data_IF_098504897944
#
_entry.id   IF_098504897944
#
_cell.length_a   1.000
_cell.length_b   1.000
_cell.length_c   1.000
_cell.angle_alpha   90.00
_cell.angle_beta   90.00
_cell.angle_gamma   90.00
#
_symmetry.space_group_name_H-M   'P 1'
#
loop_
_entity.id
_entity.type
_entity.pdbx_description
1 polymer ?
#
# COMPACT_ATOMS: atom_id res chain seq x y z
N UNK A 1 84.80 -9.06 -5.93
CA UNK A 1 83.44 -9.42 -6.47
C UNK A 1 82.38 -10.12 -5.11
N UNK A 2 83.14 -10.79 -3.82
CA UNK A 2 82.50 -11.11 -3.11
C UNK A 2 81.31 -9.97 -1.75
N UNK A 3 82.37 -9.02 -1.37
CA UNK A 3 81.89 -7.81 -0.84
C UNK A 3 80.48 -6.97 -1.42
N UNK A 4 80.56 -6.97 -2.81
CA UNK A 4 79.54 -6.22 -3.61
C UNK A 4 78.21 -7.13 -3.56
N UNK A 5 78.47 -8.60 -3.88
CA UNK A 5 77.62 -9.22 -3.85
C UNK A 5 76.77 -9.47 -2.63
N UNK A 6 77.54 -9.65 -1.22
CA UNK A 6 76.81 -8.94 0.13
C UNK A 6 76.12 -8.11 0.07
N UNK A 7 76.28 -7.09 -0.54
CA UNK A 7 75.75 -5.52 -0.35
C UNK A 7 74.52 -5.64 -1.29
N UNK A 8 74.70 -5.96 -2.30
CA UNK A 8 73.36 -6.11 -3.29
C UNK A 8 72.33 -7.11 -2.63
N UNK A 9 72.79 -8.16 -1.93
CA UNK A 9 72.09 -9.00 -1.51
C UNK A 9 71.58 -8.66 -0.19
N UNK A 10 71.91 -7.63 0.96
CA UNK A 10 71.41 -7.04 1.41
C UNK A 10 70.36 -6.19 0.84
N UNK A 11 70.99 -5.27 0.08
CA UNK A 11 69.74 -4.22 -0.65
C UNK A 11 68.58 -4.89 -0.82
N UNK A 12 68.35 -5.97 -1.29
CA UNK A 12 67.18 -6.65 -2.21
C UNK A 12 66.24 -7.26 -1.12
N UNK A 13 67.36 -8.39 -0.38
CA UNK A 13 66.59 -8.92 0.79
C UNK A 13 65.91 -8.42 2.00
N UNK A 14 66.45 -7.65 2.36
CA UNK A 14 65.91 -6.49 3.84
C UNK A 14 64.38 -6.22 3.43
N UNK A 15 64.54 -5.40 2.30
CA UNK A 15 63.02 -4.89 1.80
C UNK A 15 61.92 -5.71 1.76
N UNK A 16 62.60 -6.64 0.85
CA UNK A 16 61.35 -8.11 0.51
C UNK A 16 61.37 -8.63 1.99
N UNK A 17 62.40 -8.96 2.91
CA UNK A 17 61.53 -9.59 4.08
C UNK A 17 60.92 -8.80 5.22
N UNK A 18 60.87 -6.82 5.15
CA UNK A 18 60.23 -6.49 5.86
C UNK A 18 58.99 -5.99 5.34
N UNK A 19 58.67 -6.11 3.52
CA UNK A 19 57.29 -6.27 3.09
C UNK A 19 56.42 -7.63 3.53
N UNK A 20 57.27 -8.87 3.23
CA UNK A 20 56.91 -10.17 3.99
C UNK A 20 56.10 -9.69 5.29
N UNK A 21 56.64 -9.23 6.37
CA UNK A 21 56.74 -9.35 7.52
C UNK A 21 55.29 -8.25 7.73
N UNK A 22 55.18 -6.99 6.68
CA UNK A 22 54.14 -5.91 6.67
C UNK A 22 52.89 -6.59 6.48
N UNK A 23 52.89 -7.55 5.12
CA UNK A 23 51.88 -8.48 4.48
C UNK A 23 51.27 -9.18 5.67
N UNK A 24 51.88 -9.81 6.43
CA UNK A 24 51.12 -10.92 7.30
C UNK A 24 50.90 -10.31 8.89
N UNK A 25 51.01 -9.06 9.03
CA UNK A 25 50.34 -8.00 9.99
C UNK A 25 49.30 -7.73 9.76
N UNK A 26 49.06 -6.94 8.14
CA UNK A 26 47.65 -6.46 7.69
C UNK A 26 46.94 -7.59 7.34
N UNK A 27 47.42 -8.91 6.87
CA UNK A 27 46.35 -10.31 7.00
C UNK A 27 45.71 -10.44 8.14
N UNK A 28 46.54 -10.18 9.31
CA UNK A 28 46.10 -11.04 10.96
C UNK A 28 45.07 -9.57 11.02
N UNK A 29 44.62 -8.86 10.43
CA UNK A 29 44.01 -7.29 10.68
C UNK A 29 44.27 -6.34 11.04
N UNK A 30 45.34 -5.87 11.12
CA UNK A 30 46.24 -4.29 11.44
C UNK A 30 46.13 -3.90 10.39
N UNK A 31 45.46 -3.21 9.98
CA UNK A 31 45.47 -1.94 9.08
C UNK A 31 45.77 -0.91 9.24
N UNK A 32 46.35 -0.55 10.50
CA UNK A 32 46.82 0.44 10.38
C UNK A 32 48.50 0.43 10.73
N UNK A 33 48.97 -0.64 10.26
CA UNK A 33 50.33 -0.93 9.75
C UNK A 33 50.53 -0.57 8.60
N UNK A 34 51.84 -0.02 8.30
CA UNK A 34 52.36 0.60 7.44
C UNK A 34 53.87 -0.35 7.18
N UNK A 35 54.03 -0.91 5.51
CA UNK A 35 55.25 -1.58 5.10
C UNK A 35 56.36 -1.07 5.43
N UNK A 36 56.00 0.37 4.44
CA UNK A 36 57.15 1.59 4.91
C UNK A 36 58.74 1.40 4.39
N UNK A 37 58.88 1.33 3.44
CA UNK A 37 60.36 0.92 2.39
C UNK A 37 61.12 2.47 2.57
N UNK A 38 62.44 2.61 2.92
CA UNK A 38 63.32 3.74 2.20
C UNK A 38 63.63 3.60 0.43
N UNK A 39 63.63 2.39 0.47
CA UNK A 39 63.63 2.07 -1.74
C UNK A 39 63.35 3.21 -2.46
N UNK A 40 64.07 3.56 -3.19
CA UNK A 40 63.33 4.41 -4.69
C UNK A 40 62.78 3.07 -5.76
N UNK A 41 63.70 2.15 -5.68
CA UNK A 41 63.26 1.34 -7.12
C UNK A 41 62.01 0.95 -6.89
N UNK A 42 61.77 -0.42 -7.22
CA UNK A 42 60.71 -1.17 -7.86
C UNK A 42 60.04 -1.62 -6.48
N UNK A 43 61.14 -2.06 -5.50
CA UNK A 43 60.48 -2.53 -3.72
C UNK A 43 59.70 -1.58 -3.29
N UNK A 44 60.53 -0.19 -3.53
CA UNK A 44 59.85 1.19 -2.78
C UNK A 44 58.18 1.39 -3.26
N UNK A 45 58.48 0.95 -4.49
CA UNK A 45 57.41 1.04 -5.73
C UNK A 45 56.43 0.43 -5.19
N UNK A 46 56.48 -1.09 -4.64
CA UNK A 46 55.29 -2.18 -4.63
C UNK A 46 54.90 -1.86 -2.81
N UNK A 47 55.99 -0.94 -2.25
CA UNK A 47 55.55 -0.98 -0.90
C UNK A 47 54.50 -0.43 -0.61
N UNK A 48 54.81 1.31 -1.44
CA UNK A 48 53.56 2.25 -1.25
C UNK A 48 52.52 1.86 -2.43
N UNK A 49 52.07 0.97 -3.27
CA UNK A 49 50.85 0.53 -3.54
C UNK A 49 50.35 -0.38 -2.80
N UNK A 50 51.00 -1.49 -1.97
CA UNK A 50 50.49 -2.17 -0.42
C UNK A 50 50.01 -0.93 0.19
N UNK A 51 50.91 -0.40 1.13
CA UNK A 51 50.43 0.79 1.54
C UNK A 51 48.94 1.67 1.45
N UNK A 52 49.13 1.77 -0.20
CA UNK A 52 47.94 2.39 -0.76
C UNK A 52 46.60 1.67 -0.60
N UNK A 53 46.53 0.16 -1.10
CA UNK A 53 45.77 -1.06 -0.71
C UNK A 53 45.20 -1.13 0.47
N UNK A 54 46.07 -0.96 1.64
CA UNK A 54 45.69 -1.06 3.22
C UNK A 54 44.61 0.11 3.88
N UNK A 55 45.07 1.02 3.23
CA UNK A 55 43.91 2.37 3.47
C UNK A 55 42.99 2.09 2.63
N UNK A 56 42.86 1.96 1.62
CA UNK A 56 41.49 1.75 0.75
C UNK A 56 40.68 0.60 1.04
N UNK A 57 41.60 -0.83 1.70
CA UNK A 57 40.83 -2.03 2.64
C UNK A 57 40.02 -1.12 3.65
N UNK A 58 41.17 -0.60 4.62
CA UNK A 58 40.76 -0.31 5.98
C UNK A 58 39.45 0.86 6.26
N UNK A 59 39.32 1.97 4.62
CA UNK A 59 38.04 3.13 4.30
C UNK A 59 36.95 1.90 4.01
N UNK A 60 37.55 0.58 3.47
CA UNK A 60 35.92 -0.07 2.75
C UNK A 60 35.59 -0.82 4.04
N UNK A 61 36.06 -0.94 4.96
CA UNK A 61 36.07 -2.44 6.28
C UNK A 61 34.75 -0.84 7.02
N UNK A 62 36.05 0.11 7.52
CA UNK A 62 34.77 1.23 7.89
C UNK A 62 33.47 1.39 7.34
N UNK A 63 33.42 1.80 6.18
CA UNK A 63 32.11 1.73 5.93
C UNK A 63 31.07 0.70 5.90
N UNK A 64 31.46 -0.60 5.47
CA UNK A 64 31.24 -1.70 5.76
C UNK A 64 30.49 -2.00 7.34
N UNK A 65 30.99 -1.63 8.21
CA UNK A 65 30.73 -1.38 9.64
C UNK A 65 30.35 -0.03 9.66
N UNK A 66 30.17 0.84 9.31
CA UNK A 66 28.61 2.03 8.87
C UNK A 66 27.07 1.51 9.11
N UNK A 67 27.60 0.65 7.67
CA UNK A 67 26.70 0.44 6.77
C UNK A 67 25.83 -0.99 7.17
N UNK A 68 26.46 -1.82 8.14
CA UNK A 68 26.05 -2.90 8.68
C UNK A 68 24.99 -2.23 10.19
N UNK A 69 25.49 -1.47 10.70
CA UNK A 69 24.95 -0.80 11.59
C UNK A 69 23.86 -0.09 11.77
N UNK A 70 23.39 0.80 10.44
CA UNK A 70 22.87 1.41 10.02
C UNK A 70 21.56 0.62 9.33
N UNK A 71 21.62 -0.79 8.73
CA UNK A 71 21.14 -1.66 8.18
C UNK A 71 20.53 -2.61 9.39
N UNK A 72 21.23 -2.93 10.58
CA UNK A 72 20.17 -3.65 11.94
C UNK A 72 19.25 -2.47 12.78
N UNK A 73 19.88 -1.24 12.85
CA UNK A 73 18.92 -0.20 13.17
C UNK A 73 17.26 -0.07 12.33
N UNK A 74 17.97 -0.11 11.00
CA UNK A 74 16.45 -0.23 9.74
C UNK A 74 15.63 -1.31 10.85
N UNK A 75 16.23 -2.73 10.34
CA UNK A 75 15.73 -4.01 10.62
C UNK A 75 15.14 -3.61 11.77
N UNK A 76 15.34 -3.29 13.05
CA UNK A 76 14.62 -2.99 14.36
C UNK A 76 13.48 -2.15 14.05
N UNK A 77 14.15 -0.85 13.44
CA UNK A 77 12.64 -0.35 13.51
C UNK A 77 11.74 -0.52 12.56
N UNK A 78 11.88 -0.93 11.66
CA UNK A 78 11.20 -1.77 10.50
C UNK A 78 10.14 -2.99 11.25
N UNK A 79 10.89 -4.07 12.10
CA UNK A 79 10.01 -5.22 13.01
C UNK A 79 9.16 -4.48 13.96
N UNK A 80 9.36 -3.06 14.73
CA UNK A 80 8.32 -2.69 15.59
C UNK A 80 7.90 -2.02 14.70
N UNK A 81 7.46 -1.62 13.56
CA UNK A 81 6.67 -0.76 12.66
C UNK A 81 5.96 -2.04 12.37
N UNK A 82 6.17 -3.29 12.11
CA UNK A 82 5.26 -4.17 11.67
C UNK A 82 4.46 -4.61 12.65
N UNK A 83 5.12 -5.13 14.28
CA UNK A 83 4.44 -5.42 15.03
C UNK A 83 3.37 -4.88 15.81
N UNK A 84 3.71 -3.48 15.50
CA UNK A 84 2.36 -2.40 15.70
C UNK A 84 1.27 -2.26 14.82
N UNK A 85 1.97 -2.61 13.39
CA UNK A 85 0.59 -2.23 12.33
C UNK A 85 -0.23 -3.93 12.79
N UNK A 86 0.67 -5.19 12.90
CA UNK A 86 0.04 -6.29 13.85
C UNK A 86 -0.93 -6.40 14.70
N UNK A 87 -0.29 -5.60 16.07
CA UNK A 87 -0.97 -5.17 17.37
C UNK A 87 -2.94 -4.28 16.77
N UNK A 88 -2.35 -3.40 15.81
CA UNK A 88 -3.94 -2.31 15.86
C UNK A 88 -4.67 -2.83 14.29
N UNK A 89 -4.02 -3.88 14.30
CA UNK A 89 -5.17 -4.58 12.90
C UNK A 89 -6.02 -5.90 13.42
N UNK A 90 -5.33 -6.46 14.65
CA UNK A 90 -5.46 -7.37 15.08
C UNK A 90 -7.12 -6.87 16.58
N UNK A 91 -6.59 -5.58 16.92
CA UNK A 91 -7.80 -4.84 17.64
C UNK A 91 -8.51 -4.11 17.06
N UNK A 92 -8.36 -3.61 15.59
CA UNK A 92 -9.75 -3.26 14.75
C UNK A 92 -9.94 -4.57 14.48
N UNK A 93 -9.94 -5.53 14.40
CA UNK A 93 -10.75 -6.99 13.67
C UNK A 93 -11.62 -7.08 14.92
N UNK A 94 -11.01 -7.31 16.65
CA UNK A 94 -11.82 -7.46 17.65
C UNK A 94 -12.88 -6.87 17.58
N UNK A 95 -13.03 -5.21 17.44
CA UNK A 95 -13.42 -4.26 17.80
C UNK A 95 -14.62 -4.61 16.81
N UNK A 96 -14.82 -4.49 15.55
CA UNK A 96 -15.18 -4.96 14.52
C UNK A 96 -16.23 -5.95 14.96
N UNK A 97 -15.89 -7.00 15.11
CA UNK A 97 -16.44 -8.21 15.47
C UNK A 97 -17.84 -8.02 16.40
N UNK A 98 -17.02 -7.11 17.93
CA UNK A 98 -17.80 -7.00 18.78
C UNK A 98 -18.69 -6.15 18.53
N UNK A 99 -18.62 -5.02 17.50
CA UNK A 99 -19.62 -4.15 17.35
C UNK A 99 -20.65 -4.79 16.49
N UNK A 100 -20.52 -6.02 15.37
CA UNK A 100 -21.09 -6.40 14.74
C UNK A 100 -22.56 -7.04 15.27
N UNK A 101 -22.17 -7.75 16.12
CA UNK A 101 -22.81 -9.03 16.74
C UNK A 101 -24.37 -7.74 17.56
N UNK A 102 -23.93 -6.81 18.30
CA UNK A 102 -25.28 -5.64 18.81
C UNK A 102 -25.37 -5.17 17.76
N UNK A 103 -25.30 -4.85 16.82
CA UNK A 103 -25.75 -4.06 15.40
C UNK A 103 -26.79 -4.87 14.86
N UNK A 104 -26.32 -6.21 14.10
CA UNK A 104 -27.25 -7.16 13.86
C UNK A 104 -28.15 -7.05 14.69
N UNK A 105 -28.27 -7.95 16.33
CA UNK A 105 -29.32 -7.52 17.08
C UNK A 105 -30.62 -6.22 17.09
N UNK A 106 -29.85 -4.98 17.00
CA UNK A 106 -30.48 -3.96 17.05
C UNK A 106 -31.52 -3.90 15.50
N UNK A 107 -30.51 -4.54 14.47
CA UNK A 107 -31.11 -4.34 13.18
C UNK A 107 -32.48 -5.15 13.08
N UNK A 108 -32.46 -6.50 13.75
CA UNK A 108 -33.32 -7.12 13.89
C UNK A 108 -34.51 -6.73 14.67
N UNK A 109 -34.39 -6.35 15.44
CA UNK A 109 -34.94 -5.67 16.61
C UNK A 109 -36.26 -4.52 16.02
N UNK A 110 -35.34 -4.07 15.48
CA UNK A 110 -36.32 -2.79 14.23
C UNK A 110 -37.17 -3.51 13.31
N UNK A 111 -36.03 -4.63 12.62
CA UNK A 111 -37.13 -5.44 11.74
C UNK A 111 -38.56 -5.69 12.30
N UNK A 112 -38.49 -6.42 13.15
CA UNK A 112 -39.80 -7.14 13.67
C UNK A 112 -40.83 -6.13 14.58
N UNK A 113 -39.91 -4.90 15.08
CA UNK A 113 -41.24 -3.88 15.33
C UNK A 113 -41.48 -3.23 13.91
N UNK A 114 -41.04 -2.87 13.05
CA UNK A 114 -41.34 -2.54 11.84
C UNK A 114 -41.93 -3.28 11.10
N UNK A 115 -42.05 -4.03 11.36
CA UNK A 115 -42.82 -5.08 10.66
C UNK A 115 -44.53 -5.60 10.75
N UNK A 116 -45.04 -4.90 12.40
CA UNK A 116 -45.79 -4.72 13.35
C UNK A 116 -45.77 -6.05 13.80
N UNK A 117 -44.61 -7.19 13.94
CA UNK A 117 -44.93 -8.65 14.70
C UNK A 117 -45.26 -8.44 16.01
N UNK A 118 -44.69 -7.02 16.69
CA UNK A 118 -44.92 -6.99 18.00
C UNK A 118 -46.39 -5.71 18.50
N UNK A 119 -46.95 -5.54 17.90
CA UNK A 119 -48.28 -4.81 17.60
C UNK A 119 -47.96 -3.85 16.30
N UNK A 120 -49.47 -3.25 15.85
CA UNK A 120 -49.49 -1.79 15.20
C UNK A 120 -48.63 -0.97 15.04
N UNK A 121 -48.14 -0.51 14.61
CA UNK A 121 -46.93 0.83 14.26
C UNK A 121 -47.68 2.06 13.34
N UNK A 122 -47.58 2.86 13.95
CA UNK A 122 -48.61 4.39 13.43
C UNK A 122 -47.36 5.09 12.29
N UNK A 123 -47.98 5.85 12.03
CA UNK A 123 -46.70 6.28 10.71
C UNK A 123 -46.09 6.98 11.01
N UNK A 124 -45.78 7.66 12.20
CA UNK A 124 -44.48 8.73 12.87
C UNK A 124 -43.61 7.61 13.51
N UNK A 125 -44.03 6.80 14.12
CA UNK A 125 -42.86 5.55 14.56
C UNK A 125 -42.56 4.65 13.46
N UNK A 126 -43.13 4.41 12.19
CA UNK A 126 -42.47 3.76 11.18
C UNK A 126 -41.46 4.54 10.50
N UNK A 127 -41.59 6.00 10.95
CA UNK A 127 -40.53 6.99 10.32
C UNK A 127 -39.51 6.77 11.11
N UNK A 128 -39.38 7.00 12.33
CA UNK A 128 -38.52 7.10 13.22
C UNK A 128 -37.44 5.33 13.28
N UNK A 129 -38.27 4.72 12.77
CA UNK A 129 -37.89 3.08 12.52
C UNK A 129 -36.75 3.16 11.55
N UNK A 130 -37.59 3.58 10.02
CA UNK A 130 -36.87 3.85 8.60
C UNK A 130 -35.05 4.54 9.27
N UNK A 131 -35.66 5.92 9.94
CA UNK A 131 -34.61 6.27 10.01
C UNK A 131 -33.57 5.52 11.09
N UNK A 132 -33.57 5.09 11.86
CA UNK A 132 -32.66 3.85 12.94
C UNK A 132 -32.43 2.91 12.01
N UNK A 133 -32.94 2.45 11.17
CA UNK A 133 -32.53 1.23 10.66
C UNK A 133 -31.87 1.59 9.19
N UNK A 134 -31.47 2.72 8.93
CA UNK A 134 -30.56 3.53 7.71
C UNK A 134 -29.25 4.20 8.76
N UNK A 135 -29.48 3.90 10.02
CA UNK A 135 -28.50 4.13 10.50
C UNK A 135 -27.77 3.21 11.16
N UNK A 136 -28.50 2.56 11.40
CA UNK A 136 -27.45 1.36 11.71
C UNK A 136 -26.92 0.65 10.43
N UNK A 137 -27.69 0.16 9.38
CA UNK A 137 -26.82 -0.32 7.79
C UNK A 137 -26.00 0.79 8.01
N UNK A 138 -25.86 2.23 7.95
CA UNK A 138 -24.94 3.32 7.54
C UNK A 138 -23.69 2.35 8.42
N UNK A 139 -23.97 2.37 9.46
CA UNK A 139 -22.92 1.76 10.99
C UNK A 139 -22.17 0.75 10.46
N UNK A 140 -22.97 -0.11 10.40
CA UNK A 140 -22.69 -1.55 9.87
C UNK A 140 -21.56 -1.84 8.43
N UNK A 141 -21.87 -0.72 7.53
CA UNK A 141 -21.05 -0.39 6.25
C UNK A 141 -19.85 0.45 6.87
N UNK A 142 -19.87 1.37 7.75
CA UNK A 142 -18.43 1.96 7.99
C UNK A 142 -17.41 0.85 8.86
N UNK A 143 -17.92 0.07 9.90
CA UNK A 143 -17.03 -1.11 10.26
C UNK A 143 -16.53 -1.89 9.66
N UNK A 144 -17.20 -2.23 8.13
CA UNK A 144 -16.88 -2.85 7.05
C UNK A 144 -15.16 -2.59 6.32
N UNK A 145 -15.69 -1.36 5.91
CA UNK A 145 -14.74 -0.43 5.20
C UNK A 145 -13.61 -0.10 5.96
N UNK A 146 -13.63 0.00 7.37
CA UNK A 146 -12.45 0.05 8.18
C UNK A 146 -11.64 -1.39 8.30
N UNK A 147 -12.42 -2.41 8.57
CA UNK A 147 -11.91 -3.65 8.50
C UNK A 147 -11.59 -3.64 7.57
N UNK A 148 -11.70 -3.49 6.32
CA UNK A 148 -11.24 -4.42 4.74
C UNK A 148 -10.06 -3.38 4.79
N UNK A 149 -9.61 -1.88 4.86
CA UNK A 149 -8.61 -1.11 4.90
C UNK A 149 -8.09 -1.73 5.49
N UNK A 150 -8.13 -2.31 6.95
CA UNK A 150 -6.98 -2.73 7.85
C UNK A 150 -6.58 -4.17 7.17
N UNK A 151 -7.39 -4.69 6.33
CA UNK A 151 -6.70 -6.34 6.20
C UNK A 151 -5.81 -5.69 4.41
N UNK A 152 -6.38 -4.20 4.10
CA UNK A 152 -5.47 -4.28 2.73
C UNK A 152 -4.27 -3.41 3.09
N UNK A 153 -3.80 -2.85 4.26
CA UNK A 153 -3.21 -1.80 4.73
C UNK A 153 -2.09 -2.77 5.43
N UNK A 154 -2.55 -3.82 5.95
CA UNK A 154 -1.85 -5.13 7.00
C UNK A 154 -1.20 -6.38 5.51
N UNK A 155 -1.54 -5.89 4.51
CA UNK A 155 -1.47 -6.95 3.47
C UNK A 155 -1.82 -8.36 3.57
N UNK A 156 -3.38 -8.47 4.46
CA UNK A 156 -3.84 -9.50 4.85
C UNK A 156 -4.73 -9.67 4.21
N UNK A 157 -5.16 -9.17 3.60
CA UNK A 157 -6.19 -9.34 2.38
C UNK A 157 -6.04 -10.60 1.10
N UNK A 158 -6.62 -11.55 1.01
CA UNK A 158 -6.85 -12.54 0.49
C UNK A 158 -7.75 -12.18 -0.61
N UNK A 159 -6.97 -12.03 -1.83
CA UNK A 159 -7.90 -11.99 -3.48
C UNK A 159 -7.82 -13.48 -3.82
N UNK A 160 -9.12 -13.50 -4.42
CA UNK A 160 -9.37 -15.04 -5.14
C UNK A 160 -9.29 -14.67 -6.45
N UNK A 161 -8.58 -14.07 -6.96
CA UNK A 161 -8.07 -14.36 -8.52
C UNK A 161 -8.44 -15.32 -9.70
N UNK A 162 -9.50 -14.94 -9.96
CA UNK A 162 -9.64 -15.98 -11.30
C UNK A 162 -9.95 -15.40 -12.85
N UNK A 163 -9.97 -16.36 -13.31
CA UNK A 163 -10.58 -15.77 -14.91
C UNK A 163 -12.59 -15.34 -15.00
N UNK A 164 -12.46 -14.06 -15.11
CA UNK A 164 -13.47 -13.84 -14.95
C UNK A 164 -14.03 -12.48 -16.51
N UNK A 165 -14.82 -12.81 -16.29
CA UNK A 165 -15.76 -11.67 -17.67
C UNK A 165 -16.23 -10.52 -17.27
N UNK A 166 -15.52 -9.40 -17.62
CA UNK A 166 -15.55 -7.76 -17.24
C UNK A 166 -16.97 -7.56 -17.46
N UNK A 167 -17.80 -7.65 -18.73
CA UNK A 167 -18.90 -7.14 -18.95
C UNK A 167 -20.11 -8.05 -18.24
N UNK A 168 -20.08 -9.26 -17.72
CA UNK A 168 -21.32 -9.80 -16.63
C UNK A 168 -20.46 -8.74 -15.40
N UNK A 169 -19.74 -8.47 -14.70
CA UNK A 169 -19.63 -7.72 -13.73
C UNK A 169 -20.19 -6.54 -13.65
N UNK A 170 -20.16 -5.53 -15.05
CA UNK A 170 -20.47 -4.26 -15.21
C UNK A 170 -22.15 -4.37 -15.32
N UNK A 171 -22.39 -5.70 -15.64
CA UNK A 171 -24.14 -5.58 -16.08
C UNK A 171 -24.58 -5.75 -14.83
N UNK A 172 -24.31 -6.47 -13.82
CA UNK A 172 -24.62 -6.70 -12.19
C UNK A 172 -24.33 -5.39 -11.66
N UNK A 173 -23.49 -5.16 -11.46
CA UNK A 173 -23.46 -3.43 -10.78
C UNK A 173 -24.15 -2.37 -11.40
N UNK A 174 -24.55 -2.68 -12.43
CA UNK A 174 -25.84 -1.76 -13.63
C UNK A 174 -26.77 -1.73 -13.23
N UNK A 175 -27.44 -3.76 -12.98
CA UNK A 175 -28.84 -3.44 -12.85
C UNK A 175 -29.11 -3.47 -11.32
N UNK A 176 -27.96 -3.44 -10.09
CA UNK A 176 -28.02 -3.11 -9.19
C UNK A 176 -28.53 -2.06 -8.76
N UNK A 177 -27.45 -1.03 -9.53
CA UNK A 177 -27.19 0.97 -9.70
C UNK A 177 -28.59 1.72 -10.16
N UNK A 178 -28.86 0.64 -11.22
CA UNK A 178 -30.16 1.16 -11.84
C UNK A 178 -31.58 1.97 -10.96
N UNK A 179 -31.62 0.85 -10.07
CA UNK A 179 -32.47 1.32 -9.32
C UNK A 179 -32.75 2.61 -8.40
N UNK A 180 -31.31 2.74 -7.69
CA UNK A 180 -31.04 3.66 -6.94
C UNK A 180 -30.69 4.99 -8.05
N UNK A 181 -29.96 5.11 -9.06
CA UNK A 181 -30.40 6.17 -10.03
C UNK A 181 -31.54 6.62 -10.45
N UNK A 182 -32.23 5.51 -10.67
CA UNK A 182 -33.72 6.26 -10.83
C UNK A 182 -34.59 6.79 -9.71
N UNK A 183 -34.10 6.08 -8.20
CA UNK A 183 -35.07 6.87 -7.66
C UNK A 183 -34.62 8.54 -7.46
N UNK A 184 -33.50 8.67 -7.78
CA UNK A 184 -33.02 10.09 -7.78
C UNK A 184 -33.46 10.83 -8.99
N UNK A 185 -33.99 10.40 -9.92
CA UNK A 185 -34.10 10.79 -11.40
C UNK A 185 -33.42 10.81 -12.00
N UNK A 186 -32.32 9.99 -11.75
CA UNK A 186 -31.21 10.14 -13.34
C UNK A 186 -31.32 8.69 -13.61
N UNK A 187 -30.22 9.02 -14.70
CA UNK A 187 -30.19 7.92 -16.54
C UNK A 187 -28.98 7.40 -15.74
N UNK A 188 -28.88 6.02 -15.53
CA UNK A 188 -28.12 5.12 -15.66
C UNK A 188 -27.84 4.25 -16.68
N UNK A 189 -26.58 4.48 -18.22
CA UNK A 189 -26.46 3.59 -19.27
C UNK A 189 -25.13 3.03 -18.87
N UNK A 190 -25.10 1.47 -19.79
CA UNK A 190 -24.29 0.76 -19.27
C UNK A 190 -23.68 0.26 -21.20
N UNK A 191 -22.11 0.70 -21.71
CA UNK A 191 -21.97 0.65 -22.86
C UNK A 191 -20.55 -0.48 -22.99
N UNK A 192 -20.86 -1.41 -23.25
CA UNK A 192 -19.86 -2.46 -23.06
C UNK A 192 -19.25 -2.97 -24.73
N UNK A 193 -18.39 -3.30 -25.16
CA UNK A 193 -17.60 -3.54 -26.11
C UNK A 193 -18.01 -5.15 -25.93
N UNK A 194 -18.66 -6.02 -26.63
CA UNK A 194 -18.92 -7.46 -26.89
C UNK A 194 -17.73 -8.77 -26.82
N UNK A 195 -16.60 -8.37 -27.66
CA UNK A 195 -15.52 -8.53 -27.75
C UNK A 195 -14.15 -8.88 -26.82
N UNK A 196 -14.94 -7.98 -25.81
CA UNK A 196 -14.15 -8.33 -24.35
C UNK A 196 -13.26 -9.44 -23.74
N UNK A 197 -11.92 -9.88 -24.10
CA UNK A 197 -11.50 -11.60 -23.53
C UNK A 197 -11.68 -11.59 -21.80
N UNK A 198 -11.87 -12.58 -21.63
CA UNK A 198 -11.78 -13.01 -20.29
C UNK A 198 -10.61 -12.42 -19.53
N UNK A 199 -10.32 -11.84 -18.34
CA UNK A 199 -9.51 -11.53 -18.14
C UNK A 199 -9.13 -12.04 -16.58
N UNK A 200 -7.85 -12.26 -15.88
CA UNK A 200 -7.75 -12.80 -14.14
C UNK A 200 -8.37 -10.79 -13.23
N UNK A 201 -9.03 -11.71 -12.33
CA UNK A 201 -9.15 -10.80 -11.27
C UNK A 201 -10.32 -11.49 -10.46
N UNK A 202 -10.47 -10.89 -8.93
CA UNK A 202 -11.00 -11.02 -8.45
C UNK A 202 -12.44 -10.42 -7.96
N UNK A 203 -13.39 -11.09 -8.48
CA UNK A 203 -14.86 -10.72 -9.03
C UNK A 203 -15.52 -9.92 -7.99
N UNK A 204 -15.33 -10.10 -6.77
CA UNK A 204 -16.28 -9.47 -5.75
C UNK A 204 -15.28 -8.43 -5.66
N UNK A 205 -14.43 -8.15 -5.57
CA UNK A 205 -13.36 -6.70 -5.21
C UNK A 205 -13.81 -5.74 -5.99
N UNK A 206 -13.99 -6.18 -7.58
CA UNK A 206 -13.85 -5.59 -8.77
C UNK A 206 -15.64 -5.18 -8.51
N UNK A 207 -16.64 -5.59 -8.04
CA UNK A 207 -18.09 -5.32 -7.94
C UNK A 207 -17.75 -4.31 -6.67
N UNK A 208 -17.59 -4.34 -5.73
CA UNK A 208 -16.92 -3.50 -4.71
C UNK A 208 -16.25 -2.05 -4.99
N UNK A 209 -14.99 -2.04 -6.44
CA UNK A 209 -14.43 -0.54 -6.62
C UNK A 209 -15.81 -0.16 -7.71
N UNK A 210 -16.81 -0.88 -8.55
CA UNK A 210 -17.77 -0.59 -9.43
C UNK A 210 -18.64 0.18 -8.75
N UNK A 211 -19.49 -0.15 -7.57
CA UNK A 211 -20.76 -0.30 -6.91
C UNK A 211 -19.59 1.29 -5.91
N UNK A 212 -18.54 1.34 -5.31
CA UNK A 212 -18.59 2.72 -5.11
C UNK A 212 -18.36 3.51 -5.99
N UNK A 213 -17.42 3.69 -7.32
CA UNK A 213 -17.60 4.75 -8.30
C UNK A 213 -19.08 5.08 -8.39
N UNK A 214 -19.43 3.84 -9.12
CA UNK A 214 -21.32 4.62 -9.23
C UNK A 214 -21.84 5.01 -8.36
N UNK A 215 -21.83 4.76 -7.00
CA UNK A 215 -22.49 5.39 -5.89
C UNK A 215 -21.83 6.75 -5.95
N UNK A 216 -20.93 7.02 -5.91
CA UNK A 216 -20.21 8.33 -5.60
C UNK A 216 -20.45 9.08 -7.11
N UNK A 217 -20.91 8.61 -8.19
CA UNK A 217 -21.31 9.20 -9.44
C UNK A 217 -23.02 9.87 -9.18
N UNK A 218 -23.93 8.61 -8.24
CA UNK A 218 -24.55 9.32 -7.83
C UNK A 218 -25.04 10.21 -7.06
N UNK A 219 -24.51 10.03 -5.78
CA UNK A 219 -24.17 10.90 -4.59
C UNK A 219 -24.22 12.36 -5.24
N UNK A 220 -23.02 12.64 -6.37
CA UNK A 220 -22.35 13.86 -6.25
C UNK A 220 -22.97 14.97 -8.18
N UNK A 221 -24.14 13.78 -8.25
CA UNK A 221 -25.25 13.96 -9.78
C UNK A 221 -26.60 14.24 -9.45
N UNK A 222 -26.42 15.55 -9.70
CA UNK A 222 -27.78 16.35 -8.84
C UNK A 222 -29.42 15.76 -10.34
N UNK A 223 -28.80 16.40 -11.39
CA UNK A 223 -29.19 16.18 -12.60
C UNK A 223 -28.41 15.70 -13.66
N UNK A 224 -28.95 14.84 -14.87
CA UNK A 224 -28.48 14.14 -15.96
C UNK A 224 -28.31 12.72 -15.49
N UNK A 225 -26.85 12.39 -16.02
CA UNK A 225 -26.78 10.72 -15.92
C UNK A 225 -25.77 10.31 -15.40
N UNK A 226 -25.57 8.79 -15.66
CA UNK A 226 -24.09 8.50 -15.04
C UNK A 226 -24.14 7.33 -16.32
N UNK A 227 -22.86 6.94 -16.71
CA UNK A 227 -22.68 6.17 -17.78
C UNK A 227 -21.52 5.06 -17.66
N UNK A 228 -21.68 3.86 -17.44
CA UNK A 228 -20.37 2.67 -17.13
C UNK A 228 -20.09 2.47 -18.65
N UNK A 229 -18.88 2.37 -19.14
CA UNK A 229 -17.63 1.74 -20.02
C UNK A 229 -17.16 0.78 -20.06
N UNK A 230 -16.79 0.01 -21.11
CA UNK A 230 -15.61 -0.89 -20.80
C UNK A 230 -15.32 -1.02 -22.74
N UNK A 231 -13.86 -0.86 -22.68
CA UNK A 231 -13.46 -0.94 -24.12
C UNK A 231 -12.30 -1.72 -24.11
N UNK A 232 -11.37 -2.69 -24.63
CA UNK A 232 -10.36 -2.46 -25.07
C UNK A 232 -9.50 -1.31 -25.32
N UNK A 233 -8.35 -1.23 -24.28
CA UNK A 233 -7.45 -0.27 -25.22
C UNK A 233 -5.68 -1.02 -25.18
N UNK A 234 -5.53 -1.20 -26.15
CA UNK A 234 -3.96 -1.98 -26.62
C UNK A 234 -4.13 -3.23 -25.69
N UNK A 235 -3.30 -3.48 -24.76
CA UNK A 235 -3.07 -5.04 -23.95
C UNK A 235 -4.07 -4.95 -22.40
N UNK A 236 -4.65 -3.46 -22.50
CA UNK A 236 -5.72 -3.82 -20.92
C UNK A 236 -7.23 -3.67 -21.45
N UNK A 237 -7.70 -3.73 -20.21
CA UNK A 237 -9.18 -3.83 -20.99
C UNK A 237 -9.26 -2.10 -19.81
N UNK A 238 -9.85 -0.68 -20.39
CA UNK A 238 -10.02 -0.23 -19.69
C UNK A 238 -12.20 -0.01 -19.36
N UNK A 239 -11.75 -0.33 -18.13
CA UNK A 239 -13.34 0.03 -17.14
C UNK A 239 -13.54 1.90 -16.87
N UNK A 240 -14.14 2.57 -17.35
CA UNK A 240 -14.70 3.89 -16.73
C UNK A 240 -16.37 4.22 -16.29
N UNK A 241 -16.39 4.86 -15.49
CA UNK A 241 -17.75 5.33 -14.88
C UNK A 241 -17.46 6.75 -14.82
N UNK A 242 -18.61 7.27 -15.32
CA UNK A 242 -18.80 8.92 -15.98
C UNK A 242 -20.36 9.21 -15.27
N UNK A 243 -19.93 10.66 -14.80
CA UNK A 243 -21.00 11.21 -14.17
C UNK A 243 -21.28 12.77 -15.11
N UNK A 244 -22.05 13.24 -14.43
CA UNK A 244 -22.88 14.92 -15.19
C UNK A 244 -22.77 15.68 -14.00
N UNK A 245 -22.15 15.60 -12.98
CA UNK A 245 -22.06 15.87 -11.67
C UNK A 245 -21.58 17.02 -11.55
N UNK A 246 -21.06 17.57 -10.00
CA UNK A 246 -20.31 19.22 -9.80
C UNK A 246 -18.81 18.86 -10.46
N UNK A 247 -18.43 17.66 -10.50
CA UNK A 247 -16.62 17.57 -10.85
C UNK A 247 -16.30 17.84 -9.88
N UNK A 248 -14.65 17.34 -9.95
CA UNK A 248 -13.28 18.08 -8.72
C UNK A 248 -12.66 18.71 -9.48
N UNK A 249 -12.38 20.19 -8.31
CA UNK A 249 -11.44 20.72 -8.53
C UNK A 249 -10.17 20.09 -8.67
N UNK A 250 -8.66 20.64 -9.36
CA UNK A 250 -7.76 19.90 -9.98
C UNK A 250 -6.93 19.79 -8.51
N UNK A 251 -7.22 21.22 -7.61
CA UNK A 251 -6.02 21.04 -6.77
C UNK A 251 -6.69 20.01 -5.68
N UNK A 252 -7.74 18.97 -5.68
CA UNK A 252 -8.47 18.24 -5.02
C UNK A 252 -8.16 17.16 -5.84
N UNK A 253 -8.03 16.75 -6.96
CA UNK A 253 -7.44 15.93 -7.31
C UNK A 253 -6.32 14.80 -6.60
N UNK A 254 -5.13 15.50 -5.79
CA UNK A 254 -4.14 14.44 -5.59
C UNK A 254 -5.02 14.08 -3.70
N UNK A 255 -5.94 14.57 -3.45
CA UNK A 255 -6.44 14.03 -2.57
C UNK A 255 -7.78 12.97 -2.52
N UNK A 256 -8.06 12.73 -3.42
CA UNK A 256 -8.84 11.87 -3.77
C UNK A 256 -8.94 10.42 -3.01
N UNK A 257 -8.19 9.66 -3.07
CA UNK A 257 -7.54 8.50 -2.49
C UNK A 257 -6.92 8.93 -1.45
N UNK A 258 -6.88 9.44 -0.80
CA UNK A 258 -6.11 9.43 0.33
C UNK A 258 -7.28 9.03 1.51
N UNK A 259 -6.56 8.03 2.06
CA UNK A 259 -8.03 7.45 3.55
C UNK A 259 -8.67 8.54 4.70
N UNK A 260 -9.72 8.44 4.23
CA UNK A 260 -10.91 9.26 5.46
C UNK A 260 -10.75 10.92 4.90
N UNK A 261 -10.21 11.51 3.70
CA UNK A 261 -10.24 12.11 3.25
C UNK A 261 -11.88 12.85 2.38
N UNK A 262 -12.38 14.03 2.78
CA UNK A 262 -13.59 14.73 1.82
C UNK A 262 -13.10 15.81 0.95
N UNK A 263 -13.58 15.80 0.23
CA UNK A 263 -13.01 17.15 -0.81
C UNK A 263 -14.20 18.45 -0.50
N UNK A 264 -15.82 17.84 0.21
CA UNK A 264 -16.28 19.24 0.18
C UNK A 264 -16.88 19.21 1.58
N UNK A 265 -16.47 20.32 2.45
CA UNK A 265 -16.57 20.67 3.74
C UNK A 265 -17.36 21.83 3.88
N UNK A 266 -18.43 21.99 2.20
CA UNK A 266 -19.47 22.90 2.10
C UNK A 266 -20.86 22.83 3.13
N UNK A 267 -21.02 23.87 3.61
CA UNK A 267 -21.83 23.85 5.10
C UNK A 267 -23.19 23.72 4.70
N UNK A 268 -23.85 23.70 3.36
CA UNK A 268 -25.22 23.05 3.31
C UNK A 268 -25.85 22.38 2.48
N UNK A 269 -24.90 21.59 2.44
CA UNK A 269 -25.51 20.02 2.02
C UNK A 269 -23.56 18.96 2.68
N UNK A 270 -24.51 17.75 4.26
CA UNK A 270 -24.41 17.32 4.38
C UNK A 270 -24.04 16.06 3.24
N UNK A 271 -23.44 15.75 2.89
CA UNK A 271 -22.90 14.69 1.97
C UNK A 271 -22.17 13.68 2.80
N UNK A 272 -22.66 13.00 3.33
CA UNK A 272 -21.57 12.13 4.75
C UNK A 272 -21.45 10.72 4.11
N UNK A 273 -19.81 10.35 4.07
CA UNK A 273 -19.30 9.79 3.75
C UNK A 273 -18.28 8.68 4.70
N UNK A 274 -17.69 8.01 4.08
CA UNK A 274 -16.41 7.50 4.66
C UNK A 274 -15.02 7.96 4.43
N UNK A 275 -14.97 8.12 3.35
CA UNK A 275 -13.64 8.75 2.67
C UNK A 275 -12.81 7.51 2.76
N UNK A 276 -13.27 5.98 2.98
CA UNK A 276 -12.45 4.89 2.21
C UNK A 276 -13.38 3.74 1.05
N UNK A 277 -14.48 4.65 1.14
CA UNK A 277 -15.07 4.23 -0.51
C UNK A 277 -14.24 4.91 -1.88
#
# INVERSE_FOLDING_TARGET
AFLVGSFISRLITKPIHDLHVGTEIIGKGNLDHKVGTPAQDEIGQLSRAFDKMTEDLKGTTTSIDALNKEVAERKKAEKKTSEAMELKSQFVSLVSHELRTPLTAIKEGIGIVSDGTTGKVNKDQKEFLEIAKRNVDRLARLINDILDFQKLQSGRMKFDIKENNINEVIEEVGKTMRSLAEEKGLKLSVKLDDKLPKIRFDKDEIIQVLTNLVNNAIKFTEKGGIAMMANQKEDLIRVSVQDTGCGIKKDDMPKLFRSFEQLQKDKQKKVVGTGLG
#
